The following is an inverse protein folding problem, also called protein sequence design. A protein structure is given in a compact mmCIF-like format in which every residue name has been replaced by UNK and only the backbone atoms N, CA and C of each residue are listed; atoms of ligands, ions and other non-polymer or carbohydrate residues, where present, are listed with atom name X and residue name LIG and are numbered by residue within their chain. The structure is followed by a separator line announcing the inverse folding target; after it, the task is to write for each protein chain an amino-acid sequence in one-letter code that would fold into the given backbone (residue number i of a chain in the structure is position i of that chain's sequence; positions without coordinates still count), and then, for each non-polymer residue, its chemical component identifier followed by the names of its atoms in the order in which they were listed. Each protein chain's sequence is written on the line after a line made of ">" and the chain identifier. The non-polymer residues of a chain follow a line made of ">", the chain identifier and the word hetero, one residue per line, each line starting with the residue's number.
data_IF_300578193652
#
_entry.id   IF_300578193652
#
_cell.length_a   1.000
_cell.length_b   1.000
_cell.length_c   1.000
_cell.angle_alpha   90.00
_cell.angle_beta   90.00
_cell.angle_gamma   90.00
#
_symmetry.space_group_name_H-M   'P 1'
#
loop_
_entity.id
_entity.type
_entity.pdbx_description
1 polymer ?
#
# COMPACT_ATOMS: atom_id res chain seq x y z
N UNK A 1 -1.64 -30.87 -38.04
CA UNK A 1 -1.57 -29.79 -37.25
C UNK A 1 -0.77 -30.42 -35.87
N UNK A 2 0.32 -29.01 -35.45
CA UNK A 2 1.04 -28.87 -34.33
C UNK A 2 -0.20 -28.56 -33.10
N UNK A 3 -0.72 -29.88 -32.08
CA UNK A 3 -1.61 -29.37 -31.48
C UNK A 3 -0.69 -29.20 -30.51
N UNK A 4 0.33 -30.04 -29.86
CA UNK A 4 1.54 -29.87 -28.90
C UNK A 4 1.95 -28.24 -28.96
N UNK A 5 2.65 -28.04 -29.91
CA UNK A 5 2.87 -26.75 -30.29
C UNK A 5 1.60 -25.18 -30.19
N UNK A 6 0.91 -25.63 -30.41
CA UNK A 6 -0.59 -24.17 -30.05
C UNK A 6 -0.79 -24.73 -28.23
N UNK A 7 -1.07 -25.81 -27.94
CA UNK A 7 -0.67 -26.03 -26.29
C UNK A 7 0.09 -25.83 -25.70
N UNK A 8 1.48 -25.36 -26.06
CA UNK A 8 2.33 -25.20 -25.18
C UNK A 8 2.95 -23.52 -25.59
N UNK A 9 2.09 -23.06 -26.45
CA UNK A 9 2.06 -21.39 -26.45
C UNK A 9 1.00 -20.81 -25.62
N UNK A 10 0.22 -21.78 -25.88
CA UNK A 10 -1.38 -21.03 -25.10
C UNK A 10 -1.15 -21.54 -23.33
N UNK A 11 -0.44 -22.77 -22.84
CA UNK A 11 0.31 -22.40 -21.69
C UNK A 11 1.30 -21.47 -20.81
N UNK A 12 2.46 -21.37 -22.25
CA UNK A 12 3.26 -20.36 -21.95
C UNK A 12 2.73 -18.95 -22.08
N UNK A 13 1.61 -18.56 -22.44
CA UNK A 13 0.49 -17.61 -22.90
C UNK A 13 -0.13 -17.61 -21.16
N UNK A 14 0.12 -18.20 -20.22
CA UNK A 14 -0.45 -18.51 -18.44
C UNK A 14 -1.91 -18.73 -18.64
N UNK A 15 -2.41 -19.38 -19.70
CA UNK A 15 -3.79 -20.18 -19.52
C UNK A 15 -3.60 -21.56 -19.02
N UNK A 16 -3.98 -22.15 -18.32
CA UNK A 16 -4.36 -23.22 -17.40
C UNK A 16 -4.99 -24.43 -18.75
N UNK A 17 -4.03 -25.27 -18.20
CA UNK A 17 -3.82 -26.56 -19.46
C UNK A 17 -5.55 -26.65 -19.51
N UNK A 18 -6.41 -26.88 -18.90
CA UNK A 18 -8.02 -26.97 -18.31
C UNK A 18 -8.85 -26.19 -19.82
N UNK A 19 -8.36 -25.09 -19.10
CA UNK A 19 -9.12 -23.84 -20.58
C UNK A 19 -7.91 -23.56 -21.52
N UNK A 20 -6.84 -24.48 -22.15
CA UNK A 20 -6.54 -23.99 -23.37
C UNK A 20 -6.45 -25.07 -24.17
N UNK A 21 -7.05 -26.19 -23.64
CA UNK A 21 -7.61 -28.11 -24.42
C UNK A 21 -8.39 -27.34 -25.57
N UNK A 22 -9.95 -26.75 -25.34
CA UNK A 22 -11.13 -27.09 -25.51
C UNK A 22 -10.32 -25.33 -26.75
N UNK A 23 -9.63 -24.27 -26.35
CA UNK A 23 -9.24 -23.25 -27.15
C UNK A 23 -7.99 -24.32 -28.87
N UNK A 24 -7.64 -24.85 -28.25
CA UNK A 24 -6.38 -26.03 -29.40
C UNK A 24 -8.15 -26.26 -30.58
N UNK A 25 -9.39 -26.70 -30.16
CA UNK A 25 -9.77 -27.23 -30.96
C UNK A 25 -10.78 -26.20 -31.56
N UNK A 26 -10.83 -25.19 -31.30
CA UNK A 26 -11.23 -23.71 -31.55
C UNK A 26 -10.51 -23.22 -32.80
N UNK A 27 -9.45 -22.85 -32.47
CA UNK A 27 -8.32 -22.54 -32.80
C UNK A 27 -7.92 -23.32 -34.23
N UNK A 28 -8.43 -25.00 -34.28
CA UNK A 28 -7.97 -25.58 -35.43
C UNK A 28 -8.63 -25.62 -36.37
N UNK A 29 -10.83 -24.93 -35.87
CA UNK A 29 -11.46 -25.01 -36.77
C UNK A 29 -11.76 -23.62 -37.61
N UNK A 30 -11.13 -22.63 -37.04
CA UNK A 30 -10.38 -21.70 -37.29
C UNK A 30 -9.25 -21.49 -38.48
N UNK A 31 -9.12 -22.34 -38.81
CA UNK A 31 -7.71 -22.45 -39.53
C UNK A 31 -6.33 -23.26 -38.99
N UNK A 32 -6.47 -22.86 -37.92
CA UNK A 32 -4.67 -22.47 -37.44
C UNK A 32 -3.79 -24.10 -37.09
N UNK A 33 -2.69 -24.39 -38.22
CA UNK A 33 -2.46 -25.53 -37.92
C UNK A 33 -0.86 -25.48 -37.18
N UNK A 34 -0.42 -24.32 -36.42
CA UNK A 34 0.59 -24.62 -36.01
C UNK A 34 0.57 -23.05 -34.81
N UNK A 35 1.78 -22.97 -34.09
CA UNK A 35 1.55 -21.75 -33.21
C UNK A 35 1.91 -20.00 -34.01
N UNK A 36 2.34 -20.50 -35.02
CA UNK A 36 2.70 -19.10 -35.55
C UNK A 36 1.33 -18.70 -36.42
N UNK A 37 0.54 -19.67 -36.84
CA UNK A 37 -0.95 -19.56 -37.09
C UNK A 37 -1.66 -18.29 -36.19
N UNK A 38 -1.49 -18.81 -34.98
CA UNK A 38 -2.16 -17.86 -33.77
C UNK A 38 -1.86 -16.41 -33.84
N UNK A 39 -0.55 -15.88 -34.45
CA UNK A 39 -0.16 -14.74 -34.53
C UNK A 39 -0.90 -14.01 -35.77
N UNK A 40 -1.14 -14.42 -36.54
CA UNK A 40 -1.33 -14.18 -38.17
C UNK A 40 -3.07 -14.43 -38.39
N UNK A 41 -4.08 -14.81 -37.35
CA UNK A 41 -5.03 -14.42 -37.44
C UNK A 41 -5.30 -12.87 -36.63
N UNK A 42 -6.01 -12.12 -37.34
CA UNK A 42 -6.23 -10.94 -37.43
C UNK A 42 -7.45 -10.72 -35.98
N UNK A 43 -7.46 -9.42 -35.52
CA UNK A 43 -7.98 -9.72 -33.92
C UNK A 43 -9.39 -9.51 -34.23
N UNK A 44 -9.95 -9.56 -35.35
CA UNK A 44 -11.65 -9.40 -35.09
C UNK A 44 -12.07 -10.97 -35.17
N UNK A 45 -10.97 -12.13 -36.01
CA UNK A 45 -11.35 -13.14 -35.55
C UNK A 45 -10.90 -14.16 -34.92
N UNK A 46 -9.65 -13.55 -34.54
CA UNK A 46 -9.57 -14.36 -32.04
C UNK A 46 -10.66 -13.75 -31.51
N UNK A 47 -11.27 -12.53 -31.81
CA UNK A 47 -12.44 -12.59 -30.53
C UNK A 47 -13.54 -13.56 -31.28
N UNK A 48 -14.02 -14.01 -32.65
CA UNK A 48 -14.98 -14.74 -33.05
C UNK A 48 -14.55 -16.01 -32.18
N UNK A 49 -13.29 -16.38 -32.92
CA UNK A 49 -12.79 -18.32 -32.06
C UNK A 49 -12.78 -18.22 -30.57
N UNK A 50 -12.40 -17.14 -30.08
CA UNK A 50 -11.88 -17.18 -28.29
C UNK A 50 -13.08 -16.52 -27.87
N UNK A 51 -14.38 -17.04 -27.13
CA UNK A 51 -15.39 -16.71 -25.87
C UNK A 51 -14.93 -16.40 -25.16
N UNK A 52 -13.60 -16.95 -24.59
CA UNK A 52 -13.53 -16.90 -23.01
C UNK A 52 -12.82 -15.19 -23.36
N UNK A 53 -13.60 -14.12 -22.79
CA UNK A 53 -12.88 -12.93 -22.64
C UNK A 53 -11.41 -12.88 -22.25
N UNK A 54 -11.15 -13.59 -20.65
CA UNK A 54 -9.95 -13.16 -20.30
C UNK A 54 -8.56 -14.44 -20.89
N UNK A 55 -9.03 -15.73 -21.67
CA UNK A 55 -8.28 -15.86 -22.49
C UNK A 55 -7.67 -15.22 -23.84
N UNK A 56 -8.87 -15.07 -24.12
CA UNK A 56 -8.61 -14.06 -25.00
C UNK A 56 -7.20 -12.26 -25.13
N UNK A 57 -7.70 -12.18 -23.64
CA UNK A 57 -7.16 -10.86 -23.46
C UNK A 57 -5.18 -10.89 -23.33
N UNK A 58 -4.95 -12.53 -22.78
CA UNK A 58 -3.93 -12.91 -22.58
C UNK A 58 -3.34 -13.30 -24.03
N UNK A 59 -4.30 -13.95 -24.69
CA UNK A 59 -3.83 -13.98 -26.19
C UNK A 59 -3.21 -12.61 -27.01
N UNK A 60 -4.16 -11.40 -26.90
CA UNK A 60 -4.04 -10.58 -27.32
C UNK A 60 -2.41 -9.70 -26.48
N UNK A 61 -2.60 -9.85 -25.23
CA UNK A 61 -1.54 -9.25 -24.88
C UNK A 61 0.06 -10.22 -25.56
N UNK A 62 -0.26 -11.19 -25.50
CA UNK A 62 1.18 -12.18 -25.75
C UNK A 62 1.24 -12.09 -27.41
N UNK A 63 0.19 -11.54 -28.52
CA UNK A 63 0.49 -11.47 -29.84
C UNK A 63 0.89 -9.61 -29.90
N UNK A 64 0.11 -8.99 -29.37
CA UNK A 64 0.41 -7.25 -29.85
C UNK A 64 0.88 -6.54 -28.76
N UNK A 65 1.64 -7.07 -27.55
CA UNK A 65 2.12 -6.81 -26.42
C UNK A 65 0.96 -5.41 -25.91
N UNK A 66 1.30 -5.12 -24.36
CA UNK A 66 0.30 -4.37 -23.66
C UNK A 66 0.16 -2.87 -24.15
N UNK A 67 -0.55 -2.70 -25.18
CA UNK A 67 -0.59 -1.43 -25.60
C UNK A 67 -1.47 -1.61 -27.44
N UNK A 68 -1.96 -2.60 -27.85
CA UNK A 68 -2.99 -2.82 -28.72
C UNK A 68 -4.63 -1.41 -28.75
N UNK A 69 -3.85 -0.32 -28.26
CA UNK A 69 -5.68 0.68 -28.58
C UNK A 69 -6.00 0.71 -30.49
N UNK A 70 -6.83 0.34 -30.78
CA UNK A 70 -7.51 0.79 -31.92
C UNK A 70 -6.77 1.90 -32.77
N UNK A 71 -6.04 1.32 -34.12
CA UNK A 71 -6.64 2.50 -35.25
C UNK A 71 -7.04 2.25 -36.07
N UNK A 72 -8.00 3.39 -35.99
CA UNK A 72 -9.23 2.98 -37.38
C UNK A 72 -8.99 3.87 -38.32
N UNK A 73 -8.81 4.28 -39.06
CA UNK A 73 -7.86 4.70 -40.22
C UNK A 73 -8.64 5.63 -40.77
N UNK A 74 -7.38 6.41 -41.20
CA UNK A 74 -7.98 8.07 -41.88
C UNK A 74 -6.82 8.46 -42.40
N UNK A 75 -6.32 8.52 -43.71
CA UNK A 75 -5.52 9.24 -44.58
C UNK A 75 -5.61 10.56 -44.53
N UNK A 76 -3.91 11.12 -44.26
CA UNK A 76 -3.83 11.76 -45.32
C UNK A 76 -2.21 12.78 -45.17
N UNK A 77 -1.41 13.13 -45.52
CA UNK A 77 0.16 13.44 -46.22
C UNK A 77 0.34 14.98 -45.31
N UNK A 78 1.16 14.87 -44.34
CA UNK A 78 2.33 15.96 -44.21
C UNK A 78 3.45 15.52 -43.83
N UNK A 79 5.15 15.72 -44.20
CA UNK A 79 5.77 15.73 -43.74
C UNK A 79 6.50 16.74 -42.30
N UNK A 80 7.05 16.31 -41.28
CA UNK A 80 8.05 16.89 -40.67
C UNK A 80 8.65 15.71 -39.93
N UNK A 81 10.09 15.84 -40.02
CA UNK A 81 11.00 14.84 -39.36
C UNK A 81 11.50 15.09 -38.07
N UNK A 82 11.32 14.23 -36.89
CA UNK A 82 12.61 14.03 -35.88
C UNK A 82 12.85 13.25 -35.67
N UNK A 83 14.18 12.25 -35.91
CA UNK A 83 15.09 11.24 -35.98
C UNK A 83 15.12 11.34 -34.03
N UNK A 84 14.16 10.44 -33.54
CA UNK A 84 14.88 9.84 -32.18
C UNK A 84 14.89 8.55 -32.73
N UNK A 85 15.97 8.25 -32.25
CA UNK A 85 16.90 6.25 -32.52
C UNK A 85 16.29 6.36 -31.12
N UNK A 86 15.53 5.16 -31.26
CA UNK A 86 15.07 4.07 -30.10
C UNK A 86 16.40 3.06 -29.59
N UNK A 87 17.16 4.13 -28.79
CA UNK A 87 17.91 3.37 -27.97
C UNK A 87 17.50 1.87 -27.24
N UNK A 88 18.18 1.05 -27.36
CA UNK A 88 17.83 -0.08 -27.17
C UNK A 88 17.94 -0.21 -25.44
N UNK A 89 17.04 -0.38 -24.89
CA UNK A 89 17.12 -0.43 -23.59
C UNK A 89 17.67 -1.96 -22.81
N UNK A 90 18.48 -1.94 -22.08
CA UNK A 90 18.96 -3.39 -21.74
C UNK A 90 17.84 -3.92 -21.22
N UNK A 91 18.10 -5.24 -21.14
CA UNK A 91 16.90 -6.27 -20.37
C UNK A 91 17.33 -6.18 -18.75
N UNK A 92 17.04 -5.31 -18.46
CA UNK A 92 16.82 -5.25 -16.64
C UNK A 92 15.90 -6.42 -16.22
N UNK A 93 16.11 -7.02 -15.39
CA UNK A 93 15.40 -8.44 -14.75
C UNK A 93 14.52 -7.80 -13.93
N UNK A 94 13.54 -8.77 -13.76
CA UNK A 94 12.50 -8.35 -12.87
C UNK A 94 12.64 -7.95 -11.69
N UNK A 95 13.23 -8.64 -11.06
CA UNK A 95 13.88 -8.25 -9.27
C UNK A 95 14.44 -6.69 -9.35
N UNK A 96 15.70 -6.05 -10.27
CA UNK A 96 16.18 -5.28 -10.64
C UNK A 96 14.80 -3.75 -11.25
N UNK A 97 14.17 -4.03 -11.45
CA UNK A 97 12.82 -2.95 -11.93
C UNK A 97 12.25 -3.24 -10.41
N UNK A 98 11.99 -3.86 -9.84
CA UNK A 98 11.47 -3.68 -8.41
C UNK A 98 12.25 -2.92 -7.31
N UNK A 99 13.51 -3.26 -7.39
CA UNK A 99 14.33 -2.53 -6.69
C UNK A 99 14.63 -1.07 -7.05
N UNK A 100 14.56 -0.94 -7.92
CA UNK A 100 14.75 0.46 -8.63
C UNK A 100 13.52 1.23 -8.57
N UNK A 101 12.30 0.79 -8.83
CA UNK A 101 10.95 1.46 -8.17
C UNK A 101 10.92 1.81 -6.46
N UNK A 102 11.18 0.47 -5.78
CA UNK A 102 11.65 0.89 -4.62
C UNK A 102 12.00 1.83 -3.62
N UNK A 103 13.74 2.20 -4.44
CA UNK A 103 14.49 2.87 -4.19
C UNK A 103 14.24 4.13 -4.41
N UNK A 104 13.04 4.28 -5.57
CA UNK A 104 12.50 5.75 -5.87
C UNK A 104 11.79 6.34 -4.45
N UNK A 105 11.75 7.71 -4.16
CA UNK A 105 11.72 8.61 -3.73
C UNK A 105 9.95 9.05 -3.57
N UNK A 106 8.99 9.20 -2.88
CA UNK A 106 7.64 9.78 -2.95
C UNK A 106 7.82 11.23 -2.76
N UNK A 107 7.26 12.23 -3.22
CA UNK A 107 6.89 13.56 -2.69
C UNK A 107 6.33 13.40 -1.58
N UNK A 108 6.26 14.51 -0.91
CA UNK A 108 5.73 14.67 0.35
C UNK A 108 4.17 15.54 -0.51
N UNK A 109 2.89 15.45 0.31
CA UNK A 109 1.60 16.38 -0.01
C UNK A 109 2.03 17.65 0.97
N UNK A 110 1.78 18.34 0.05
CA UNK A 110 1.81 19.74 0.50
C UNK A 110 0.82 19.90 1.91
N UNK A 111 1.34 20.63 2.95
CA UNK A 111 0.61 21.18 3.73
C UNK A 111 -0.64 21.91 3.86
N UNK A 112 -2.13 21.58 4.42
CA UNK A 112 -2.65 22.50 4.52
C UNK A 112 -2.84 23.77 4.94
N UNK A 113 -3.58 24.55 4.24
CA UNK A 113 -3.35 26.32 4.71
C UNK A 113 -4.79 26.61 5.49
N UNK A 114 -5.68 25.76 5.88
CA UNK A 114 -6.97 25.45 6.25
C UNK A 114 -7.20 25.86 7.92
N UNK A 115 -7.71 26.21 8.35
CA UNK A 115 -7.95 27.01 9.76
C UNK A 115 -8.52 25.38 10.57
N UNK A 116 -8.91 25.02 11.59
CA UNK A 116 -9.69 23.92 12.45
C UNK A 116 -10.84 24.23 11.83
N UNK A 117 -11.34 25.55 11.81
CA UNK A 117 -13.32 25.61 11.43
C UNK A 117 -13.38 25.24 9.98
N UNK A 118 -12.55 25.34 9.62
CA UNK A 118 -12.51 25.13 8.06
C UNK A 118 -12.44 23.62 7.67
N UNK A 119 -11.26 22.66 8.07
CA UNK A 119 -10.64 21.58 8.41
C UNK A 119 -11.93 20.82 8.95
N UNK A 120 -12.99 21.31 10.01
CA UNK A 120 -14.03 20.50 10.40
C UNK A 120 -14.97 20.46 9.53
N UNK A 121 -15.09 21.26 8.12
CA UNK A 121 -16.17 21.37 7.22
C UNK A 121 -16.02 20.42 6.22
N UNK A 122 -14.86 19.26 6.18
CA UNK A 122 -14.21 18.90 5.29
C UNK A 122 -14.99 17.22 5.57
N UNK A 123 -15.78 16.82 4.68
CA UNK A 123 -16.23 15.42 4.67
C UNK A 123 -15.90 14.42 2.92
N UNK A 124 -15.22 13.24 3.31
CA UNK A 124 -14.73 12.97 2.61
C UNK A 124 -15.35 11.56 2.27
N UNK A 125 -15.98 10.98 0.85
CA UNK A 125 -16.46 9.67 0.98
C UNK A 125 -15.42 8.80 0.19
N UNK A 126 -14.75 7.78 1.00
CA UNK A 126 -13.67 7.11 0.83
C UNK A 126 -13.47 5.68 1.46
N UNK A 127 -12.79 4.61 0.81
CA UNK A 127 -12.80 3.72 1.43
C UNK A 127 -11.71 3.16 2.48
N UNK A 128 -11.74 2.49 3.42
CA UNK A 128 -10.79 2.28 4.59
C UNK A 128 -9.14 2.41 4.37
N UNK A 129 -9.58 1.49 3.30
CA UNK A 129 -7.87 1.08 3.09
C UNK A 129 -6.61 2.62 2.53
N UNK A 130 -7.42 3.69 2.10
CA UNK A 130 -6.14 5.12 1.91
C UNK A 130 -6.54 5.69 3.18
N UNK A 131 -7.36 5.44 4.00
CA UNK A 131 -7.64 6.25 5.17
C UNK A 131 -6.62 5.50 6.67
N UNK A 132 -6.31 4.13 6.22
CA UNK A 132 -5.48 3.03 7.48
C UNK A 132 -4.11 3.77 6.51
N UNK A 133 -3.34 3.75 5.59
CA UNK A 133 -2.66 4.08 4.85
C UNK A 133 -2.21 5.62 5.20
N UNK A 134 -3.03 6.36 5.20
CA UNK A 134 -2.60 7.73 5.61
C UNK A 134 -2.04 8.11 7.27
N UNK A 135 -3.09 7.15 8.06
CA UNK A 135 -3.24 7.41 9.07
C UNK A 135 -1.75 6.74 10.07
N UNK A 136 -1.85 5.16 9.55
CA UNK A 136 -0.16 4.37 9.41
C UNK A 136 1.07 5.51 9.41
N UNK A 137 0.84 6.34 8.20
CA UNK A 137 2.04 7.21 7.72
C UNK A 137 2.64 8.27 8.52
N UNK A 138 1.31 8.77 9.41
CA UNK A 138 2.00 9.97 9.91
C UNK A 138 1.99 9.06 11.58
N UNK A 139 1.48 8.22 12.03
CA UNK A 139 1.76 7.18 13.66
C UNK A 139 3.78 7.24 12.96
N UNK A 140 4.15 6.57 11.98
CA UNK A 140 5.46 6.01 11.41
C UNK A 140 5.92 7.57 11.58
N UNK A 141 5.94 8.29 10.56
CA UNK A 141 6.76 9.70 11.16
C UNK A 141 7.08 10.15 12.69
N UNK A 142 6.25 9.72 13.76
CA UNK A 142 6.39 9.88 14.67
C UNK A 142 7.48 8.97 15.48
N UNK A 143 7.48 8.05 14.89
CA UNK A 143 8.62 7.04 15.06
C UNK A 143 9.81 6.90 14.27
N UNK A 144 9.79 8.52 13.76
CA UNK A 144 11.16 8.82 12.74
C UNK A 144 11.72 7.95 11.52
N UNK A 145 10.19 7.94 10.82
CA UNK A 145 10.24 7.05 9.91
C UNK A 145 10.01 8.63 8.36
N UNK A 146 11.31 9.06 8.05
CA UNK A 146 10.91 9.45 6.58
C UNK A 146 9.69 9.10 5.84
N UNK A 147 8.77 10.11 5.15
CA UNK A 147 8.00 9.65 4.45
C UNK A 147 7.42 9.06 3.69
N UNK A 148 8.61 8.93 2.73
CA UNK A 148 8.37 7.34 2.03
C UNK A 148 8.57 6.18 2.24
N UNK A 149 9.58 6.44 3.60
CA UNK A 149 9.23 5.14 4.26
C UNK A 149 7.95 4.94 5.12
N UNK A 150 6.97 5.65 6.14
CA UNK A 150 6.31 5.82 6.34
C UNK A 150 5.00 5.25 5.80
N UNK A 151 4.63 5.67 4.56
CA UNK A 151 3.85 5.52 3.67
C UNK A 151 3.75 4.01 3.00
N UNK A 152 5.18 3.49 2.75
CA UNK A 152 5.19 2.18 2.59
C UNK A 152 4.75 1.11 3.71
N UNK A 153 5.66 1.50 4.97
CA UNK A 153 4.80 0.68 6.05
C UNK A 153 3.23 0.63 6.36
N UNK A 154 2.69 1.91 6.23
CA UNK A 154 1.26 2.38 6.12
C UNK A 154 0.58 1.30 5.21
N UNK A 155 1.57 1.59 3.86
CA UNK A 155 0.65 0.38 3.01
C UNK A 155 1.15 -1.12 3.33
N UNK A 156 1.75 -1.77 3.78
CA UNK A 156 1.83 -2.86 4.20
C UNK A 156 1.02 -2.70 5.89
N UNK A 157 0.67 -1.95 6.53
CA UNK A 157 -0.26 -2.44 7.43
C UNK A 157 -1.85 -2.51 6.70
N UNK A 158 -2.09 -1.76 5.62
CA UNK A 158 -3.18 -1.97 5.53
C UNK A 158 -3.61 -2.93 4.54
N UNK A 159 -2.54 -3.62 3.80
CA UNK A 159 -2.54 -5.15 3.55
C UNK A 159 -3.33 -5.96 4.26
N UNK A 160 -2.20 -5.85 5.71
CA UNK A 160 -2.25 -6.70 6.39
C UNK A 160 -3.47 -7.34 7.04
N UNK A 161 -3.45 -5.78 7.54
CA UNK A 161 -5.77 -5.82 8.12
C UNK A 161 -6.56 -6.73 6.78
N UNK A 162 -6.63 -6.01 5.56
CA UNK A 162 -7.45 -6.39 4.61
C UNK A 162 -7.14 -7.93 4.60
N UNK A 163 -5.86 -8.52 4.35
CA UNK A 163 -5.83 -9.84 4.60
C UNK A 163 -6.53 -10.34 5.60
N UNK A 164 -6.20 -10.33 6.34
CA UNK A 164 -6.76 -10.84 7.29
C UNK A 164 -8.06 -11.02 8.01
N UNK A 165 -8.53 -9.76 7.48
CA UNK A 165 -10.20 -9.65 6.94
C UNK A 165 -10.68 -10.20 6.39
N UNK A 166 -10.09 -10.62 5.15
CA UNK A 166 -10.31 -10.93 4.13
C UNK A 166 -10.58 -12.92 4.57
N UNK A 167 -9.34 -13.24 5.00
CA UNK A 167 -9.28 -14.90 5.55
C UNK A 167 -10.82 -14.53 6.48
N UNK A 168 -10.54 -14.40 7.83
CA UNK A 168 -11.82 -13.89 8.50
C UNK A 168 -13.14 -13.97 7.68
N UNK A 169 -13.27 -13.78 6.72
CA UNK A 169 -14.31 -13.78 5.72
C UNK A 169 -14.68 -14.67 4.87
N UNK A 170 -13.50 -15.59 4.50
CA UNK A 170 -13.46 -16.71 4.09
C UNK A 170 -13.41 -16.03 2.36
N UNK A 171 -12.83 -14.78 1.88
CA UNK A 171 -13.01 -14.51 0.95
C UNK A 171 -11.59 -14.20 0.09
N UNK A 172 -10.57 -14.75 0.83
CA UNK A 172 -9.06 -14.81 0.74
C UNK A 172 -8.36 -15.58 1.48
N UNK A 173 -7.53 -16.71 0.42
CA UNK A 173 -6.49 -17.63 0.87
C UNK A 173 -4.95 -16.75 0.77
N UNK A 174 -4.17 -17.22 1.84
CA UNK A 174 -2.82 -16.88 1.74
C UNK A 174 -2.27 -17.79 0.28
N UNK A 175 -1.40 -17.10 -0.75
CA UNK A 175 -0.79 -17.55 -1.22
C UNK A 175 0.71 -17.59 -0.55
N UNK A 176 1.10 -18.37 0.15
CA UNK A 176 2.38 -18.85 0.67
C UNK A 176 3.62 -18.67 -0.03
N UNK A 177 3.19 -19.73 -0.91
CA UNK A 177 4.85 -19.78 -2.06
C UNK A 177 5.40 -18.61 -2.38
N UNK A 178 4.24 -17.80 -3.69
CA UNK A 178 4.12 -16.84 -3.79
C UNK A 178 5.07 -15.95 -3.33
N UNK A 179 4.52 -15.47 -2.01
CA UNK A 179 4.88 -14.74 -1.24
C UNK A 179 6.58 -14.62 -0.59
N UNK A 180 6.71 -16.38 -0.16
CA UNK A 180 7.73 -16.87 0.05
C UNK A 180 9.41 -16.88 -0.97
N UNK A 181 8.81 -17.08 -2.51
CA UNK A 181 9.57 -16.82 -3.42
C UNK A 181 9.75 -15.38 -3.72
N UNK A 182 8.88 -14.48 -3.51
CA UNK A 182 9.14 -12.92 -3.41
C UNK A 182 10.04 -12.44 -2.61
N UNK A 183 10.03 -13.45 -1.46
CA UNK A 183 10.82 -12.79 -0.71
C UNK A 183 12.24 -13.02 -0.43
N UNK A 184 12.60 -14.05 -1.32
CA UNK A 184 13.98 -14.63 -1.49
C UNK A 184 14.68 -13.57 -2.25
N UNK A 185 13.57 -13.17 -3.74
CA UNK A 185 14.39 -12.13 -4.22
C UNK A 185 15.24 -10.84 -3.44
N UNK A 186 14.98 -10.50 -2.27
CA UNK A 186 15.35 -9.29 -1.77
C UNK A 186 16.10 -9.79 -0.10
N UNK A 187 16.23 -11.09 -0.03
CA UNK A 187 17.04 -11.53 1.30
C UNK A 187 18.46 -11.16 1.59
N UNK A 188 18.93 -10.50 0.43
CA UNK A 188 20.37 -10.39 0.74
C UNK A 188 20.36 -8.59 0.78
N UNK A 189 19.26 -7.94 1.11
CA UNK A 189 19.17 -6.74 1.96
C UNK A 189 19.10 -6.49 3.31
N UNK A 190 19.77 -5.77 3.90
CA UNK A 190 19.69 -5.52 5.24
C UNK A 190 18.38 -5.34 5.65
N UNK A 191 18.06 -5.87 6.89
CA UNK A 191 16.38 -6.26 7.52
C UNK A 191 16.34 -5.37 8.70
N UNK A 192 15.26 -4.82 8.58
CA UNK A 192 14.80 -4.31 10.65
C UNK A 192 13.56 -4.77 10.43
N UNK A 193 12.92 -5.09 11.40
CA UNK A 193 11.67 -5.14 12.16
C UNK A 193 11.23 -4.35 12.83
N UNK A 194 9.49 -3.95 12.88
CA UNK A 194 9.17 -2.74 13.75
C UNK A 194 8.07 -2.81 13.88
N UNK A 195 7.60 -2.63 15.19
CA UNK A 195 5.87 -2.56 15.64
C UNK A 195 5.12 -1.67 15.18
N UNK A 196 4.13 -2.17 14.88
CA UNK A 196 3.31 -1.15 14.40
C UNK A 196 1.84 -1.43 14.34
N UNK A 197 1.23 -0.70 15.13
CA UNK A 197 -0.20 -1.03 15.52
C UNK A 197 -0.53 -2.36 15.90
N UNK A 198 0.58 -2.83 17.20
CA UNK A 198 0.67 -4.25 17.78
C UNK A 198 0.77 -5.13 16.62
N UNK A 199 1.53 -5.22 15.35
CA UNK A 199 1.87 -5.98 14.58
C UNK A 199 3.57 -5.66 13.99
N UNK A 200 4.15 -7.00 13.54
CA UNK A 200 5.50 -6.52 13.34
C UNK A 200 5.29 -6.79 11.83
N UNK A 201 6.28 -5.36 11.65
CA UNK A 201 6.40 -5.59 10.07
C UNK A 201 7.58 -5.64 9.87
N UNK A 202 8.41 -6.62 8.40
CA UNK A 202 9.61 -6.55 8.10
C UNK A 202 9.91 -5.09 6.92
N UNK A 203 10.80 -4.53 7.10
CA UNK A 203 11.46 -3.38 6.44
C UNK A 203 12.71 -4.24 5.86
N UNK A 204 13.03 -3.80 4.27
CA UNK A 204 14.56 -3.69 3.38
C UNK A 204 15.03 -2.48 3.38
N UNK A 205 16.23 -2.35 3.50
CA UNK A 205 17.05 -1.32 3.17
C UNK A 205 17.16 -1.15 1.88
N UNK A 206 16.67 -0.44 0.99
CA UNK A 206 16.84 0.25 -0.14
C UNK A 206 17.98 1.70 -0.33
N UNK A 207 18.40 2.06 -1.44
CA UNK A 207 19.02 3.23 -1.76
C UNK A 207 18.30 4.57 -1.15
N UNK A 208 16.90 4.49 -1.24
CA UNK A 208 15.83 5.06 -1.11
C UNK A 208 15.46 5.25 0.38
N UNK A 209 15.99 4.41 1.44
CA UNK A 209 15.62 4.36 2.26
C UNK A 209 15.11 3.39 2.80
N UNK A 210 14.46 3.24 4.02
CA UNK A 210 13.61 1.63 4.30
C UNK A 210 11.91 1.45 3.32
N UNK A 211 12.32 0.12 3.35
CA UNK A 211 10.77 0.00 2.86
C UNK A 211 9.75 -1.28 3.20
N UNK A 212 8.77 -1.07 3.34
CA UNK A 212 7.88 -2.09 3.96
C UNK A 212 7.62 -3.26 3.13
N UNK A 213 7.68 -4.99 3.23
CA UNK A 213 7.15 -5.63 2.72
C UNK A 213 6.10 -5.84 2.84
N UNK A 214 5.23 -5.90 1.42
CA UNK A 214 3.47 -6.29 1.67
C UNK A 214 3.58 -7.79 0.07
N UNK A 215 3.17 -8.70 0.57
CA UNK A 215 2.96 -9.76 -0.22
C UNK A 215 4.23 -10.34 -0.78
N UNK A 216 5.10 -10.20 -0.15
CA UNK A 216 6.49 -10.50 -0.26
C UNK A 216 7.34 -9.71 -0.80
N UNK A 217 6.41 -8.71 -1.02
CA UNK A 217 7.14 -7.35 -2.01
C UNK A 217 7.60 -5.90 -1.74
N UNK A 218 8.85 -5.56 -2.08
CA UNK A 218 8.97 -4.29 -1.38
C UNK A 218 7.78 -3.11 -1.83
N UNK A 219 7.67 -2.78 -1.03
CA UNK A 219 6.37 -1.35 -1.43
C UNK A 219 6.73 -0.32 -2.04
N UNK A 220 6.61 -0.26 -3.44
CA UNK A 220 7.41 1.35 -3.63
C UNK A 220 6.85 2.71 -3.39
N UNK A 221 7.19 3.71 -2.73
CA UNK A 221 6.56 4.34 -1.88
C UNK A 221 6.09 5.52 -3.24
N UNK A 222 6.47 6.01 -4.66
CA UNK A 222 5.72 6.90 -5.35
C UNK A 222 4.46 6.37 -5.97
N UNK A 223 4.57 4.56 -5.75
CA UNK A 223 2.81 3.75 -5.89
C UNK A 223 1.85 4.32 -5.03
N UNK A 224 2.43 3.86 -3.74
CA UNK A 224 1.44 4.40 -2.43
C UNK A 224 0.88 5.96 -2.79
N UNK A 225 2.05 6.73 -2.91
CA UNK A 225 1.32 8.09 -3.18
C UNK A 225 0.85 8.45 -4.48
N UNK A 226 0.93 8.08 -5.53
CA UNK A 226 -0.09 7.62 -6.35
C UNK A 226 -1.24 7.20 -6.12
N UNK A 227 -1.35 6.35 -5.17
CA UNK A 227 -2.79 6.02 -4.45
C UNK A 227 -3.42 6.88 -3.72
N UNK A 228 -2.85 7.11 -2.92
CA UNK A 228 -3.60 8.74 -1.88
C UNK A 228 -3.69 9.19 -2.92
N UNK A 229 -2.81 10.18 -3.59
CA UNK A 229 -3.49 11.04 -4.96
C UNK A 229 -4.79 10.71 -5.20
N UNK A 230 -4.90 9.85 -5.73
CA UNK A 230 -6.25 9.36 -6.36
C UNK A 230 -7.09 9.08 -5.23
N UNK A 231 -7.32 8.52 -4.40
CA UNK A 231 -8.03 8.78 -3.10
C UNK A 231 -9.03 9.63 -2.75
N UNK A 232 -8.28 10.41 -2.46
CA UNK A 232 -8.14 11.87 -1.70
C UNK A 232 -8.74 12.86 -2.48
N UNK A 233 -7.99 13.14 -3.85
CA UNK A 233 -7.72 14.35 -4.66
C UNK A 233 -7.43 15.44 -4.21
N UNK A 234 -8.12 16.53 -4.28
CA UNK A 234 -7.93 17.73 -3.61
C UNK A 234 -7.94 17.67 -1.75
N UNK A 235 -8.34 16.73 -1.11
CA UNK A 235 -8.74 16.86 0.00
C UNK A 235 -7.63 15.72 0.78
N UNK A 236 -6.60 15.43 -0.06
CA UNK A 236 -5.16 15.07 0.52
C UNK A 236 -4.66 15.54 1.49
N UNK A 237 -4.02 17.12 1.35
CA UNK A 237 -3.67 18.22 2.45
C UNK A 237 -4.42 18.06 3.64
N UNK A 238 -5.48 18.28 3.59
CA UNK A 238 -6.71 18.76 4.66
C UNK A 238 -6.44 16.99 5.38
N UNK A 239 -7.31 16.48 4.86
CA UNK A 239 -6.82 14.78 5.74
C UNK A 239 -5.44 14.55 5.99
N UNK A 240 -4.21 14.88 4.99
CA UNK A 240 -2.68 14.39 6.11
C UNK A 240 -2.70 15.89 7.20
N UNK A 241 -3.19 16.65 7.25
CA UNK A 241 -2.93 17.95 8.32
C UNK A 241 -3.48 17.34 9.12
N UNK A 242 -4.87 16.99 9.44
CA UNK A 242 -5.93 16.48 10.67
C UNK A 242 -5.32 15.15 10.96
N UNK A 243 -4.99 14.67 10.78
CA UNK A 243 -4.20 13.37 10.74
C UNK A 243 -3.25 13.02 11.54
N UNK A 244 -2.05 14.11 10.91
CA UNK A 244 -0.75 14.42 11.80
C UNK A 244 -0.90 15.16 13.00
N UNK A 245 -2.13 16.07 12.93
CA UNK A 245 -2.31 16.64 14.47
C UNK A 245 -2.93 15.50 15.36
N UNK A 246 -3.60 15.23 14.69
CA UNK A 246 -4.23 13.92 15.62
C UNK A 246 -3.37 12.94 16.49
N UNK A 247 -2.17 12.40 15.20
CA UNK A 247 -0.82 11.84 15.93
C UNK A 247 -0.01 12.74 16.48
N UNK A 248 0.26 13.64 16.53
CA UNK A 248 0.76 14.53 17.50
C UNK A 248 0.49 14.45 18.73
N UNK A 249 -1.08 14.34 19.00
CA UNK A 249 -1.39 14.74 20.42
C UNK A 249 -1.26 13.63 20.99
N UNK A 250 -0.86 12.24 20.45
CA UNK A 250 -0.21 10.90 21.15
C UNK A 250 0.43 11.20 22.05
N UNK A 251 0.86 10.78 23.29
CA UNK A 251 1.87 10.74 23.85
C UNK A 251 2.92 9.85 24.03
N UNK A 252 4.55 10.59 23.96
CA UNK A 252 5.50 9.65 23.01
C UNK A 252 6.04 8.61 23.48
N UNK A 253 5.43 8.20 25.15
CA UNK A 253 5.81 6.83 25.31
C UNK A 253 5.13 5.52 24.63
N UNK A 254 6.11 4.85 24.16
CA UNK A 254 6.18 3.65 22.98
C UNK A 254 4.76 2.47 22.73
N UNK A 255 4.76 2.23 24.13
CA UNK A 255 3.43 0.90 24.47
C UNK A 255 1.91 1.76 24.53
N UNK A 256 1.62 2.32 24.78
CA UNK A 256 0.46 2.98 24.27
C UNK A 256 0.11 3.52 23.04
N UNK A 257 0.80 3.90 22.46
CA UNK A 257 0.98 4.29 20.86
C UNK A 257 0.67 3.28 20.07
N UNK A 258 0.80 1.57 19.61
CA UNK A 258 0.36 0.76 19.56
C UNK A 258 -0.85 0.55 19.44
N UNK A 259 -1.60 0.11 20.45
CA UNK A 259 -2.93 -0.04 21.07
C UNK A 259 -4.14 1.07 20.59
N UNK A 260 -3.61 1.89 21.26
CA UNK A 260 -4.15 3.88 20.97
C UNK A 260 -4.47 3.83 19.43
N UNK A 261 -3.63 3.56 18.79
CA UNK A 261 -3.41 4.35 17.30
C UNK A 261 -4.76 3.71 16.55
N UNK A 262 -4.42 2.10 16.62
CA UNK A 262 -6.00 1.26 16.30
C UNK A 262 -7.66 1.25 16.88
N UNK A 263 -7.76 1.88 18.06
CA UNK A 263 -8.75 2.41 18.65
C UNK A 263 -9.00 3.70 18.14
N UNK A 264 -8.10 4.40 17.99
CA UNK A 264 -8.43 6.16 17.36
C UNK A 264 -8.57 5.56 16.08
N UNK A 265 -8.24 4.71 14.83
CA UNK A 265 -8.53 4.30 13.72
C UNK A 265 -10.29 3.74 13.95
N UNK A 266 -10.12 3.55 14.56
CA UNK A 266 -11.65 2.61 14.57
C UNK A 266 -12.55 3.54 14.68
N UNK A 267 -12.25 4.40 15.88
CA UNK A 267 -13.11 5.29 15.73
C UNK A 267 -13.82 7.01 14.74
N UNK A 268 -12.50 7.26 13.64
CA UNK A 268 -12.61 8.11 12.88
C UNK A 268 -13.25 7.42 11.79
N UNK A 269 -12.61 5.81 11.33
CA UNK A 269 -12.86 5.00 9.88
C UNK A 269 -13.60 5.19 9.38
N UNK A 270 -13.87 5.09 7.95
CA UNK A 270 -14.96 5.28 6.84
C UNK A 270 -16.15 4.55 7.47
N UNK A 271 -17.64 4.96 8.12
CA UNK A 271 -18.75 3.83 8.22
C UNK A 271 -18.83 3.27 6.92
N UNK A 272 -18.90 1.98 7.12
CA UNK A 272 -19.30 1.03 5.88
C UNK A 272 -20.27 -0.08 6.48
N UNK A 273 -21.32 -1.11 6.17
CA UNK A 273 -21.92 -2.06 6.75
C UNK A 273 -21.05 -3.10 7.04
N UNK A 274 -21.54 -4.14 8.02
CA UNK A 274 -20.73 -4.82 8.85
C UNK A 274 -20.72 -6.14 7.85
N UNK A 275 -19.58 -7.13 7.80
CA UNK A 275 -19.58 -8.29 7.46
C UNK A 275 -18.71 -8.26 5.95
N UNK A 276 -19.39 -9.56 5.10
CA UNK A 276 -19.08 -9.04 3.85
C UNK A 276 -19.46 -7.76 2.85
N UNK A 277 -20.85 -7.44 3.04
CA UNK A 277 -21.39 -6.14 2.43
C UNK A 277 -20.52 -4.69 2.53
N UNK A 278 -19.94 -4.43 3.56
CA UNK A 278 -19.42 -3.34 3.73
C UNK A 278 -17.53 -3.82 3.54
N UNK A 279 -17.03 -4.87 2.77
CA UNK A 279 -15.81 -4.79 2.29
C UNK A 279 -16.19 -4.29 0.65
N UNK A 280 -14.78 -3.46 1.24
CA UNK A 280 -14.08 -2.99 0.22
C UNK A 280 -14.73 -1.69 -0.32
N UNK A 281 -16.23 -1.24 0.56
CA UNK A 281 -16.87 -0.24 0.22
C UNK A 281 -16.35 1.30 0.60
N UNK A 282 -16.97 2.01 0.18
CA UNK A 282 -16.62 3.62 0.36
C UNK A 282 -17.67 4.18 2.10
N UNK A 283 -17.18 4.97 2.65
CA UNK A 283 -17.74 4.85 3.63
C UNK A 283 -17.55 6.66 4.02
N UNK A 284 -18.00 7.48 4.74
CA UNK A 284 -18.28 8.83 4.90
C UNK A 284 -16.45 9.19 6.29
N UNK A 285 -15.96 9.48 5.44
CA UNK A 285 -14.73 9.79 6.34
C UNK A 285 -15.09 11.67 7.05
N UNK A 286 -14.95 11.89 8.16
CA UNK A 286 -14.96 13.41 8.55
C UNK A 286 -14.24 13.64 9.76
N UNK A 287 -13.41 14.81 8.97
CA UNK A 287 -12.34 15.68 9.71
C UNK A 287 -12.55 16.27 11.02
N UNK A 288 -13.93 16.68 11.02
CA UNK A 288 -14.53 17.07 12.32
C UNK A 288 -14.47 15.90 13.65
N UNK A 289 -14.43 14.68 12.75
CA UNK A 289 -14.31 13.53 13.85
C UNK A 289 -12.70 13.38 14.44
N UNK A 290 -11.89 13.43 13.39
CA UNK A 290 -10.32 13.61 13.82
C UNK A 290 -9.78 14.67 14.65
N UNK A 291 -10.27 15.95 14.64
CA UNK A 291 -10.37 17.04 15.42
C UNK A 291 -10.87 17.14 16.86
N UNK A 292 -12.24 16.12 17.11
CA UNK A 292 -12.90 16.19 18.27
C UNK A 292 -11.93 15.17 18.94
N UNK A 293 -10.95 13.80 18.17
CA UNK A 293 -10.56 13.47 19.17
C UNK A 293 -9.22 13.66 19.89
N UNK A 294 -8.27 14.48 18.76
CA UNK A 294 -7.29 15.41 19.06
C UNK A 294 -7.38 16.22 19.89
N UNK A 295 -8.78 17.17 19.85
CA UNK A 295 -8.54 17.97 21.58
C UNK A 295 -9.04 17.11 22.79
N UNK A 296 -9.75 15.82 22.36
CA UNK A 296 -9.92 14.82 23.52
C UNK A 296 -8.86 14.53 24.41
N UNK A 297 -7.92 14.18 23.72
CA UNK A 297 -6.45 13.54 23.81
C UNK A 297 -5.76 14.97 24.36
N UNK A 298 -5.49 16.01 23.85
CA UNK A 298 -5.09 17.26 24.31
C UNK A 298 -5.33 17.30 25.58
N UNK A 299 -6.60 17.36 25.88
CA UNK A 299 -7.37 17.55 27.66
C UNK A 299 -6.91 16.73 28.29
N UNK A 300 -6.87 15.03 28.26
CA UNK A 300 -6.05 14.26 28.82
C UNK A 300 -4.92 14.55 29.25
N UNK A 301 -4.06 15.05 28.24
CA UNK A 301 -2.47 14.50 28.77
C UNK A 301 -2.80 16.32 29.06
N UNK A 302 -3.24 17.42 29.64
CA UNK A 302 -3.22 18.57 30.22
C UNK A 302 -3.71 18.11 31.61
N UNK A 303 -4.91 17.45 32.13
CA UNK A 303 -5.54 17.20 33.18
C UNK A 303 -5.12 15.83 34.02
N UNK A 304 -3.77 15.47 33.49
CA UNK A 304 -2.84 13.89 33.66
C UNK A 304 -1.87 14.69 34.71
N UNK A 305 -1.62 15.51 34.76
CA UNK A 305 -0.11 16.43 35.00
C UNK A 305 -0.21 16.97 36.77
N UNK A 306 -1.02 17.31 37.56
CA UNK A 306 -1.27 17.93 38.71
C UNK A 306 -2.65 17.39 39.01
N UNK A 307 -2.21 16.52 40.50
CA UNK A 307 -2.81 16.32 41.40
C UNK A 307 -2.80 14.80 42.33
N UNK A 308 -1.76 15.71 43.55
CA UNK A 308 -1.40 15.02 44.78
C UNK A 308 0.10 14.24 44.97
N UNK A 309 1.04 15.23 46.22
CA UNK A 309 0.06 16.25 47.44
C UNK A 309 1.50 16.19 47.89
N UNK A 310 1.88 17.61 47.84
CA UNK A 310 3.17 18.23 48.68
C UNK A 310 2.17 18.46 49.98
N UNK A 311 1.90 17.61 51.16
CA UNK A 311 1.84 17.99 52.29
C UNK A 311 2.83 17.53 53.67
N UNK A 312 3.60 18.63 53.99
CA UNK A 312 4.80 18.32 54.72
C UNK A 312 4.04 18.75 56.43
N UNK A 313 5.24 18.20 57.11
CA UNK A 313 5.23 18.46 58.70
C UNK A 313 4.41 17.33 59.99
N UNK A 314 5.67 17.65 60.72
CA UNK A 314 5.42 16.93 62.22
C UNK A 314 5.44 15.75 62.78
N UNK A 315 6.93 15.38 63.34
CA UNK A 315 7.00 14.53 64.27
C UNK A 315 9.09 14.38 64.76
N UNK A 316 8.84 15.01 66.11
CA UNK A 316 10.27 14.72 66.35
C UNK A 316 10.22 13.07 66.98
N UNK A 317 11.71 12.57 67.21
CA UNK A 317 12.19 11.84 68.47
C UNK A 317 13.72 11.78 67.82
N UNK A 318 14.61 12.79 69.13
CA UNK A 318 15.57 12.62 69.51
C UNK A 318 16.57 11.21 69.39
N UNK A 319 17.52 12.01 69.09
CA UNK A 319 18.84 11.51 70.06
C UNK A 319 19.32 10.06 69.72
N UNK A 320 20.73 9.57 69.55
CA UNK A 320 21.95 9.84 70.39
C UNK A 320 23.41 8.99 69.40
N UNK A 321 24.18 10.19 69.82
CA UNK A 321 25.67 9.73 70.07
C UNK A 321 26.70 9.05 68.69
N UNK A 322 27.44 9.62 68.54
CA UNK A 322 29.19 8.76 67.97
C UNK A 322 29.93 9.22 66.81
N UNK A 323 30.28 10.19 67.69
CA UNK A 323 31.88 10.46 67.07
C UNK A 323 32.49 10.48 65.97
N UNK A 324 32.83 11.77 65.12
CA UNK A 324 33.93 11.33 64.26
C UNK A 324 35.32 11.37 65.09
N UNK A 325 36.42 11.66 64.07
CA UNK A 325 36.96 11.78 62.68
C UNK A 325 38.30 10.78 62.42
N UNK A 326 38.88 11.37 61.64
CA UNK A 326 40.25 11.98 61.03
C UNK A 326 41.02 10.17 60.66
N UNK A 327 41.87 10.45 59.42
CA UNK A 327 42.81 11.33 58.83
C UNK A 327 43.36 10.96 57.59
N UNK A 328 42.92 12.11 56.37
CA UNK A 328 44.14 11.73 55.22
C UNK A 328 43.63 10.81 54.29
#
# INVERSE_FOLDING_TARGET
>A
MDVQGILRWLVDAKIPVAKAMPLVSALAAAGVRDSHGIASLGEDRLADTVTDKPSLKKIRAKIFGKGGKRSAGGSASTECGSTTSKRARPSVSGADKTLAAAAERAPEPPCSSLSDEQLAKVEIKINRSPVMVLWAAEVAQRLSFDWSEAITLGRAVADWLALKKGEHLGLLEADEEAERAAMEETDNLPTRTVDMMGQDFTLRRTEGGWRAISKGKLVPAKRVHAFLCKAYGVNLGPARASLRALAAAIPQRHVETSIRTMVLYESFRPAVARGKAGWGQSGMFRIATVLKLRDELVRQGVGGGGGGACDGDGGDRQEQAGASPSCK
#
